data_IF_672937276251
#
_entry.id   IF_672937276251
#
_cell.length_a   1.000
_cell.length_b   1.000
_cell.length_c   1.000
_cell.angle_alpha   90.00
_cell.angle_beta   90.00
_cell.angle_gamma   90.00
#
_symmetry.space_group_name_H-M   'P 1'
#
loop_
_entity.id
_entity.type
_entity.pdbx_description
1 polymer ?
#
# COMPACT_ATOMS: atom_id res chain seq x y z
N UNK A 1 -11.66 -1.05 10.58
CA UNK A 1 -12.80 -0.10 10.77
C UNK A 1 -12.57 0.58 9.58
N UNK A 2 -13.83 0.35 8.50
CA UNK A 2 -14.37 1.55 7.55
C UNK A 2 -14.57 3.08 8.09
N UNK A 3 -13.71 4.05 6.87
CA UNK A 3 -13.94 5.08 7.35
C UNK A 3 -14.20 6.35 6.05
N UNK A 4 -15.11 6.78 6.29
CA UNK A 4 -15.15 7.80 5.39
C UNK A 4 -14.58 9.06 5.20
N UNK A 5 -13.67 9.43 4.80
CA UNK A 5 -13.10 10.86 4.62
C UNK A 5 -13.15 11.80 3.29
N UNK A 6 -13.08 12.93 3.21
CA UNK A 6 -13.82 14.13 2.63
C UNK A 6 -11.98 14.65 2.47
N UNK A 7 -11.97 15.01 0.87
CA UNK A 7 -10.76 15.10 0.20
C UNK A 7 -11.28 16.56 -0.55
N UNK A 8 -10.65 18.09 -0.31
CA UNK A 8 -10.81 18.92 -0.47
C UNK A 8 -9.88 19.03 -1.98
N UNK A 9 -10.22 19.25 -3.15
CA UNK A 9 -9.59 19.48 -4.23
C UNK A 9 -8.75 20.90 -4.26
N UNK A 10 -7.64 21.18 -4.32
CA UNK A 10 -6.73 22.44 -4.69
C UNK A 10 -7.49 23.39 -5.47
N UNK A 11 -8.48 23.08 -5.96
CA UNK A 11 -9.34 23.90 -6.94
C UNK A 11 -10.89 24.00 -6.40
N UNK A 12 -11.56 24.72 -7.01
CA UNK A 12 -13.48 24.77 -6.76
C UNK A 12 -13.92 23.48 -7.26
N UNK A 13 -13.25 22.59 -7.16
CA UNK A 13 -13.73 21.39 -7.78
C UNK A 13 -14.63 20.14 -6.39
N UNK A 14 -15.81 19.97 -6.55
CA UNK A 14 -16.50 19.40 -5.72
C UNK A 14 -15.74 18.41 -4.76
N UNK A 15 -16.01 18.12 -3.85
CA UNK A 15 -15.68 17.42 -2.82
C UNK A 15 -15.72 15.54 -3.05
N UNK A 16 -14.38 15.79 -2.92
CA UNK A 16 -14.71 13.88 -3.30
C UNK A 16 -14.23 12.88 -1.53
N UNK A 17 -15.67 11.90 -1.63
CA UNK A 17 -15.77 11.24 -0.44
C UNK A 17 -15.19 9.72 -0.74
N UNK A 18 -14.01 9.49 -0.43
CA UNK A 18 -13.59 8.69 -0.13
C UNK A 18 -14.02 7.15 1.04
N UNK A 19 -14.20 6.30 1.00
CA UNK A 19 -14.60 4.87 1.79
C UNK A 19 -13.37 4.44 1.55
N UNK A 20 -12.29 4.17 2.81
CA UNK A 20 -11.04 3.47 2.94
C UNK A 20 -11.84 2.61 4.22
N UNK A 21 -10.92 0.98 3.80
CA UNK A 21 -11.75 -0.09 4.65
C UNK A 21 -10.27 -0.95 4.65
N UNK A 22 -10.03 -1.91 5.45
CA UNK A 22 -9.53 -3.10 4.87
C UNK A 22 -10.66 -3.90 3.64
N UNK A 23 -9.83 -4.70 2.65
CA UNK A 23 -9.97 -5.72 1.71
C UNK A 23 -11.04 -6.68 2.81
N UNK A 24 -10.04 -7.51 3.06
CA UNK A 24 -11.24 -8.21 4.38
C UNK A 24 -12.27 -8.45 4.74
N UNK A 25 -12.47 -6.79 5.59
CA UNK A 25 -13.66 -6.23 5.58
C UNK A 25 -14.56 -6.29 4.89
N UNK A 26 -14.57 -5.77 3.61
CA UNK A 26 -14.84 -5.36 2.58
C UNK A 26 -15.52 -6.55 1.73
N UNK A 27 -14.40 -7.59 1.56
CA UNK A 27 -15.01 -8.79 1.22
C UNK A 27 -16.10 -9.90 1.83
N UNK A 28 -16.05 -9.74 3.15
CA UNK A 28 -16.45 -10.35 3.81
C UNK A 28 -18.13 -9.73 3.58
N UNK A 29 -18.72 -9.11 2.99
CA UNK A 29 -19.83 -8.84 2.89
C UNK A 29 -20.67 -9.12 1.18
N UNK A 30 -19.43 -9.60 0.49
CA UNK A 30 -20.04 -10.06 -0.82
C UNK A 30 -19.38 -12.14 -0.92
N UNK A 31 -20.58 -12.41 -1.42
CA UNK A 31 -19.96 -13.46 -2.08
C UNK A 31 -19.02 -14.08 -2.99
N UNK A 32 -18.63 -15.48 -2.91
CA UNK A 32 -17.21 -15.97 -3.34
C UNK A 32 -17.16 -15.52 -5.01
N UNK A 33 -17.63 -15.45 -5.74
CA UNK A 33 -17.54 -14.73 -7.16
C UNK A 33 -17.20 -13.55 -7.20
N UNK A 34 -18.38 -12.40 -6.77
CA UNK A 34 -18.17 -11.27 -6.21
C UNK A 34 -16.51 -10.92 -5.30
N UNK A 35 -15.91 -11.54 -4.23
CA UNK A 35 -14.81 -11.79 -4.21
C UNK A 35 -13.78 -11.46 -4.89
N UNK A 36 -13.74 -12.83 -5.81
CA UNK A 36 -13.16 -13.02 -6.71
C UNK A 36 -13.18 -11.92 -8.16
N UNK A 37 -14.05 -11.64 -8.38
CA UNK A 37 -13.88 -10.20 -9.44
C UNK A 37 -13.59 -8.80 -8.80
N UNK A 38 -14.07 -8.58 -7.24
CA UNK A 38 -13.24 -7.42 -6.61
C UNK A 38 -11.85 -7.40 -6.08
N UNK A 39 -11.26 -8.62 -6.05
CA UNK A 39 -9.63 -8.93 -6.02
C UNK A 39 -9.08 -8.61 -7.48
N UNK A 40 -9.87 -9.07 -8.57
CA UNK A 40 -9.18 -9.02 -9.85
C UNK A 40 -9.61 -7.28 -10.20
N UNK A 41 -10.22 -6.59 -9.93
CA UNK A 41 -10.44 -5.10 -10.11
C UNK A 41 -9.39 -4.41 -9.33
N UNK A 42 -9.05 -4.82 -8.67
CA UNK A 42 -7.86 -4.37 -7.33
C UNK A 42 -6.98 -4.43 -7.94
N UNK A 43 -5.95 -5.55 -8.14
CA UNK A 43 -4.97 -6.26 -9.28
C UNK A 43 -4.96 -5.33 -10.57
N UNK A 44 -5.95 -5.25 -11.28
CA UNK A 44 -6.00 -4.58 -12.80
C UNK A 44 -5.66 -2.81 -12.16
N UNK A 45 -6.09 -2.67 -11.10
CA UNK A 45 -6.12 -1.11 -10.55
C UNK A 45 -4.80 -0.98 -10.21
N UNK A 46 -3.97 -1.92 -9.46
CA UNK A 46 -2.60 -1.58 -9.40
C UNK A 46 -1.52 -2.01 -10.22
N UNK A 47 -2.27 -2.47 -11.71
CA UNK A 47 -1.34 -2.86 -12.92
C UNK A 47 -1.31 -1.33 -13.63
N UNK A 48 -2.42 -0.65 -13.35
CA UNK A 48 -2.93 0.35 -14.43
C UNK A 48 -1.90 1.13 -14.35
N UNK A 49 -1.15 1.49 -15.48
CA UNK A 49 0.42 2.42 -15.50
C UNK A 49 -0.61 3.59 -16.24
N UNK A 50 -0.16 5.15 -15.41
CA UNK A 50 0.02 6.36 -16.14
C UNK A 50 1.24 6.81 -16.49
N UNK A 51 1.23 7.69 -17.66
CA UNK A 51 2.43 7.97 -17.98
C UNK A 51 3.37 8.71 -16.77
N UNK A 52 4.64 8.81 -16.16
CA UNK A 52 5.28 9.18 -15.63
C UNK A 52 5.06 8.50 -13.83
N UNK A 53 4.44 6.89 -14.08
CA UNK A 53 4.72 6.25 -12.77
C UNK A 53 5.86 5.25 -13.17
N UNK A 54 6.57 5.17 -11.75
CA UNK A 54 7.43 4.85 -10.87
C UNK A 54 7.04 3.18 -11.55
N UNK A 55 8.09 2.77 -11.82
CA UNK A 55 7.60 1.09 -12.07
C UNK A 55 7.55 -0.20 -11.29
N UNK A 56 6.16 -0.09 -10.76
CA UNK A 56 5.86 -0.95 -9.46
C UNK A 56 6.21 -2.50 -10.45
N UNK A 57 6.80 -3.77 -10.00
CA UNK A 57 6.36 -5.25 -10.17
C UNK A 57 5.15 -5.12 -10.59
N UNK A 58 4.08 -5.88 -11.31
CA UNK A 58 2.86 -6.44 -11.74
C UNK A 58 2.58 -7.45 -10.43
N UNK A 59 1.17 -6.95 -9.95
CA UNK A 59 0.93 -7.99 -9.11
C UNK A 59 -0.21 -8.56 -9.66
N UNK A 60 -0.43 -9.99 -9.42
CA UNK A 60 -1.39 -10.79 -9.76
C UNK A 60 -2.49 -11.03 -8.91
N UNK A 61 -3.75 -11.52 -9.19
CA UNK A 61 -5.41 -11.70 -8.25
C UNK A 61 -4.78 -12.50 -6.88
N UNK A 62 -3.42 -14.00 -7.26
CA UNK A 62 -3.18 -14.39 -6.01
C UNK A 62 -2.23 -13.57 -5.12
N UNK A 63 -1.42 -12.67 -5.50
CA UNK A 63 -0.34 -11.88 -4.72
C UNK A 63 -1.48 -10.77 -3.79
N UNK A 64 -2.42 -10.49 -4.58
CA UNK A 64 -3.52 -9.59 -3.84
C UNK A 64 -4.45 -10.00 -2.60
N UNK A 65 -4.85 -11.66 -3.01
CA UNK A 65 -5.55 -12.48 -2.20
C UNK A 65 -4.73 -12.84 -1.06
N UNK A 66 -3.38 -13.34 -1.12
CA UNK A 66 -2.01 -13.67 0.00
C UNK A 66 -1.65 -12.37 0.72
N UNK A 67 -2.20 -11.28 0.36
CA UNK A 67 -1.45 -10.30 1.71
C UNK A 67 -2.23 -10.37 3.07
N UNK A 68 -1.30 -10.66 3.90
CA UNK A 68 -1.19 -10.66 5.44
C UNK A 68 -2.34 -9.48 6.13
N UNK A 69 -2.17 -8.05 5.22
CA UNK A 69 -3.18 -7.19 5.27
C UNK A 69 -3.43 -6.39 4.69
N UNK A 70 -4.24 -5.77 3.83
CA UNK A 70 -3.97 -4.86 3.25
C UNK A 70 -5.20 -3.49 3.40
N UNK A 71 -5.29 -1.93 2.77
CA UNK A 71 -6.60 -1.30 2.59
C UNK A 71 -6.47 -0.51 1.38
N UNK A 72 -8.13 -0.86 0.65
CA UNK A 72 -8.74 -0.38 -0.38
C UNK A 72 -9.33 1.19 0.10
N UNK A 73 -9.19 2.15 -0.95
CA UNK A 73 -10.36 3.26 -1.15
C UNK A 73 -11.04 3.12 -2.30
N UNK A 74 -12.31 3.44 -2.05
CA UNK A 74 -12.92 3.96 -3.13
C UNK A 74 -14.10 4.74 -2.88
N UNK A 75 -13.95 5.76 -4.22
CA UNK A 75 -14.56 6.86 -4.31
C UNK A 75 -16.64 6.30 -4.26
N UNK A 76 -16.71 7.31 -3.40
CA UNK A 76 -18.10 7.16 -2.89
C UNK A 76 -19.02 7.88 -3.87
N UNK A 77 -20.10 7.57 -5.33
CA UNK A 77 -21.20 8.14 -5.45
C UNK A 77 -21.74 9.26 -4.45
N UNK A 78 -22.45 10.28 -5.68
CA UNK A 78 -23.27 11.29 -4.76
C UNK A 78 -24.23 11.09 -4.09
N UNK A 79 -24.70 9.18 -4.67
CA UNK A 79 -25.79 8.57 -4.52
C UNK A 79 -25.75 7.13 -3.56
N UNK A 80 -26.61 6.74 -2.49
CA UNK A 80 -26.04 5.52 -1.93
C UNK A 80 -26.50 4.28 -2.55
N UNK A 81 -25.48 3.90 -3.31
CA UNK A 81 -25.54 2.86 -3.78
C UNK A 81 -25.00 1.30 -3.34
N UNK A 82 -25.25 0.15 -3.45
CA UNK A 82 -25.02 -0.86 -3.10
C UNK A 82 -23.38 -1.13 -2.94
N UNK A 83 -22.45 -1.79 -2.44
CA UNK A 83 -21.19 -2.21 -2.53
C UNK A 83 -21.33 -3.39 -2.82
N UNK A 84 -21.17 -3.68 -4.28
CA UNK A 84 -20.83 -4.94 -5.01
C UNK A 84 -19.67 -4.75 -5.75
N UNK A 85 -19.21 -5.95 -6.32
CA UNK A 85 -18.11 -6.20 -7.19
C UNK A 85 -18.11 -5.40 -8.04
N UNK A 86 -19.33 -4.71 -8.36
CA UNK A 86 -19.28 -4.00 -9.72
C UNK A 86 -18.78 -2.71 -9.41
N UNK A 87 -19.68 -2.11 -7.96
CA UNK A 87 -19.23 -0.72 -7.84
C UNK A 87 -17.60 -1.00 -7.06
N UNK A 88 -17.01 -1.93 -6.76
CA UNK A 88 -15.50 -1.85 -6.54
C UNK A 88 -14.51 -1.53 -7.99
N UNK A 89 -15.16 -2.58 -8.94
CA UNK A 89 -14.67 -2.08 -10.01
C UNK A 89 -14.13 -0.92 -10.93
N UNK A 90 -15.47 -0.07 -10.75
CA UNK A 90 -15.90 1.40 -10.98
C UNK A 90 -15.00 2.46 -10.18
N UNK A 91 -15.02 1.71 -8.94
CA UNK A 91 -15.07 3.02 -7.87
C UNK A 91 -13.66 3.11 -7.07
N UNK A 92 -12.14 1.67 -7.26
CA UNK A 92 -11.22 1.49 -6.76
C UNK A 92 -10.73 2.70 -6.84
N UNK A 93 -10.07 3.47 -6.02
CA UNK A 93 -9.22 4.84 -6.27
C UNK A 93 -7.71 4.73 -5.77
N UNK A 94 -8.12 3.65 -4.82
CA UNK A 94 -6.52 3.84 -3.97
C UNK A 94 -6.56 2.15 -3.38
N UNK A 95 -5.06 1.86 -3.37
CA UNK A 95 -4.73 0.52 -2.55
C UNK A 95 -3.49 0.23 -2.12
N UNK A 96 -3.53 0.00 -1.03
CA UNK A 96 -1.65 -0.74 -0.54
C UNK A 96 -1.74 -1.96 0.33
N UNK A 97 -0.79 -2.64 0.23
CA UNK A 97 -0.82 -3.97 1.19
C UNK A 97 0.39 -4.39 2.05
N UNK A 98 0.75 -4.97 2.20
CA UNK A 98 1.46 -5.84 3.48
C UNK A 98 1.70 -7.66 3.14
N UNK A 99 3.08 -7.61 3.12
CA UNK A 99 3.20 -8.82 3.23
C UNK A 99 3.44 -9.90 4.02
N UNK A 100 3.20 -11.11 3.93
CA UNK A 100 3.22 -12.14 5.62
C UNK A 100 4.28 -11.62 6.06
N UNK A 101 4.50 -11.62 7.58
CA UNK A 101 5.31 -11.23 8.61
C UNK A 101 6.52 -12.07 8.45
N UNK A 102 7.81 -11.71 8.65
CA UNK A 102 9.12 -12.80 8.26
C UNK A 102 9.83 -12.64 9.85
N UNK A 103 10.69 -13.44 10.62
CA UNK A 103 10.89 -13.13 11.73
C UNK A 103 12.37 -13.00 11.13
N UNK A 104 12.80 -11.57 11.98
CA UNK A 104 14.04 -11.25 11.73
C UNK A 104 14.82 -10.98 13.35
N UNK A 105 15.62 -12.10 13.94
CA UNK A 105 16.02 -12.11 15.41
C UNK A 105 14.83 -11.84 16.33
N UNK A 106 14.69 -11.35 16.98
CA UNK A 106 13.55 -11.14 17.74
C UNK A 106 12.53 -10.44 17.55
N UNK A 107 12.53 -9.95 15.71
CA UNK A 107 11.37 -9.25 15.59
C UNK A 107 10.38 -9.93 14.70
N UNK A 108 9.09 -9.61 14.35
CA UNK A 108 8.26 -10.48 13.14
C UNK A 108 8.37 -9.04 12.62
N UNK A 109 8.58 -8.80 11.32
CA UNK A 109 8.57 -7.63 10.52
C UNK A 109 7.71 -8.32 9.08
N UNK A 110 7.06 -7.17 8.72
CA UNK A 110 6.30 -6.82 7.36
C UNK A 110 6.43 -6.05 6.44
N UNK A 111 7.09 -6.13 4.84
CA UNK A 111 6.74 -5.76 4.19
C UNK A 111 5.44 -4.81 3.64
N UNK A 112 5.45 -3.29 3.71
CA UNK A 112 4.34 -2.65 3.33
C UNK A 112 4.83 -2.19 1.35
N UNK A 113 3.57 -2.87 0.91
CA UNK A 113 4.33 -2.10 -0.71
C UNK A 113 2.60 -2.18 -1.29
N UNK A 114 3.08 -2.20 -2.50
CA UNK A 114 1.86 -1.87 -3.50
C UNK A 114 1.26 -0.57 -3.40
N UNK A 115 1.80 0.55 -2.73
CA UNK A 115 0.87 1.75 -2.91
C UNK A 115 0.35 2.34 -4.32
N UNK A 116 -0.42 2.47 -3.90
CA UNK A 116 -1.23 2.84 -5.42
C UNK A 116 -2.29 4.22 -5.67
N UNK A 117 -1.99 4.78 -5.86
CA UNK A 117 -3.55 5.91 -5.52
C UNK A 117 -3.59 6.42 -7.30
N UNK A 118 -4.94 6.67 -7.57
CA UNK A 118 -5.58 6.98 -8.94
C UNK A 118 -4.39 8.59 -9.15
N UNK A 119 -4.81 8.72 -10.34
CA UNK A 119 -3.81 10.15 -10.91
C UNK A 119 -4.70 11.31 -10.43
N UNK A 120 -5.92 11.40 -10.66
CA UNK A 120 -6.99 12.59 -10.22
C UNK A 120 -6.87 12.58 -8.75
N UNK A 121 -6.42 11.94 -7.77
CA UNK A 121 -6.22 11.94 -6.26
C UNK A 121 -4.48 12.18 -5.63
N UNK A 122 -3.61 12.33 -7.10
CA UNK A 122 -2.69 12.80 -5.68
C UNK A 122 -2.31 14.12 -5.66
N UNK A 123 -1.95 14.14 -5.09
CA UNK A 123 -1.44 15.24 -3.56
C UNK A 123 -2.49 15.75 -2.78
N UNK A 124 -3.33 14.83 -2.69
CA UNK A 124 -4.63 15.18 -1.94
C UNK A 124 -4.64 14.61 -1.04
N UNK A 125 -3.13 13.51 -0.64
CA UNK A 125 -3.04 13.17 0.90
C UNK A 125 -3.48 11.44 0.73
N UNK A 126 -4.14 11.11 0.42
CA UNK A 126 -4.61 10.32 0.09
C UNK A 126 -3.51 9.06 0.31
N UNK A 127 -2.87 9.11 -0.57
CA UNK A 127 -1.51 8.00 -0.17
C UNK A 127 -0.96 8.06 1.29
N UNK A 128 -0.94 9.18 1.90
CA UNK A 128 -0.44 9.39 3.13
C UNK A 128 -1.70 8.90 3.79
N UNK A 129 -2.22 8.73 3.86
CA UNK A 129 -3.67 8.22 4.56
C UNK A 129 -3.58 6.39 4.41
N UNK A 130 -3.53 6.20 3.35
CA UNK A 130 -3.22 4.52 3.42
C UNK A 130 -2.13 4.01 3.85
N UNK A 131 -1.10 4.80 3.37
CA UNK A 131 0.51 4.26 4.00
C UNK A 131 -0.05 3.95 5.23
N UNK A 132 -0.21 5.13 6.18
CA UNK A 132 -0.49 5.39 7.32
C UNK A 132 -1.47 4.41 7.99
N UNK A 133 -2.14 4.13 7.85
CA UNK A 133 -3.16 3.39 8.07
C UNK A 133 -2.30 1.79 7.84
N UNK A 134 -2.16 1.38 7.44
CA UNK A 134 -1.75 -0.24 7.13
C UNK A 134 -0.18 -0.18 8.22
N UNK A 135 0.36 1.04 7.92
CA UNK A 135 1.81 1.03 8.64
C UNK A 135 1.06 0.88 10.20
N UNK A 136 -0.25 1.46 10.98
CA UNK A 136 -0.28 1.79 11.97
C UNK A 136 -0.83 0.03 12.42
N UNK A 137 -2.10 -0.44 11.55
CA UNK A 137 -2.32 -1.55 11.69
C UNK A 137 -1.23 -2.92 12.27
N UNK A 138 -0.19 -2.76 11.01
CA UNK A 138 0.89 -3.74 11.22
C UNK A 138 1.69 -3.35 12.86
N UNK A 139 1.66 -2.27 13.23
CA UNK A 139 2.47 -1.50 14.51
C UNK A 139 1.30 -2.47 15.43
N UNK A 140 -0.16 -2.09 15.50
CA UNK A 140 -0.94 -2.64 16.25
C UNK A 140 -0.68 -4.16 16.96
N UNK A 141 -0.12 -4.73 15.63
CA UNK A 141 -0.31 -6.47 16.09
C UNK A 141 1.31 -6.54 16.81
N UNK A 142 2.50 -5.66 17.12
CA UNK A 142 3.19 -6.09 17.52
C UNK A 142 4.58 -6.10 16.35
N UNK A 143 4.17 -5.92 15.02
CA UNK A 143 4.89 -6.53 13.83
C UNK A 143 6.03 -4.95 13.55
N UNK A 144 7.06 -5.12 13.04
CA UNK A 144 7.87 -3.57 12.85
C UNK A 144 7.10 -3.66 11.29
N UNK A 145 6.70 -2.75 10.41
CA UNK A 145 6.96 -2.74 8.71
C UNK A 145 7.96 -1.79 8.64
N UNK A 146 8.15 -2.67 7.30
CA UNK A 146 9.26 -2.06 6.55
C UNK A 146 8.78 -1.76 4.99
N UNK A 147 9.04 -0.78 4.39
CA UNK A 147 9.12 -0.33 2.96
C UNK A 147 10.16 -0.38 2.01
N UNK A 148 10.17 -0.50 0.89
CA UNK A 148 11.13 -0.39 -0.34
C UNK A 148 10.64 1.33 -0.98
N UNK A 149 11.20 2.37 -0.97
CA UNK A 149 10.63 3.30 -1.21
C UNK A 149 11.10 3.65 -2.22
N UNK A 150 10.88 4.24 -3.30
CA UNK A 150 11.07 4.96 -4.32
C UNK A 150 11.00 6.74 -3.85
N UNK A 151 11.45 7.57 -5.21
CA UNK A 151 11.14 9.09 -4.58
C UNK A 151 9.83 9.48 -5.04
N UNK A 152 8.69 8.83 -5.03
CA UNK A 152 7.51 8.76 -4.95
C UNK A 152 6.75 8.42 -3.64
N UNK A 153 7.20 7.20 -3.12
CA UNK A 153 6.72 6.56 -1.90
C UNK A 153 7.93 7.84 -0.33
N UNK A 154 8.92 7.97 -0.84
CA UNK A 154 9.70 8.20 0.34
C UNK A 154 9.42 9.32 0.76
N UNK A 155 8.76 10.62 0.46
CA UNK A 155 8.52 11.55 1.38
C UNK A 155 7.08 11.11 2.36
N UNK A 156 5.98 10.38 1.65
CA UNK A 156 4.84 9.69 2.41
C UNK A 156 5.71 9.29 3.59
N UNK A 157 6.65 8.08 3.35
CA UNK A 157 7.02 7.53 4.79
C UNK A 157 7.72 8.37 5.94
N UNK A 158 8.81 9.34 5.55
CA UNK A 158 9.28 10.06 6.22
C UNK A 158 8.42 10.94 6.72
N UNK A 159 7.19 11.51 6.12
CA UNK A 159 6.05 12.02 6.89
C UNK A 159 5.53 11.23 8.12
N UNK A 160 5.56 10.13 7.47
CA UNK A 160 4.65 9.15 8.80
C UNK A 160 5.69 8.82 9.75
N UNK A 161 7.04 8.96 10.11
CA UNK A 161 8.17 8.76 10.96
C UNK A 161 8.98 7.25 10.72
N UNK A 162 8.96 6.98 9.45
CA UNK A 162 9.72 6.17 9.00
C UNK A 162 11.04 6.50 8.82
N UNK A 163 12.29 5.62 9.25
CA UNK A 163 13.32 6.14 9.33
C UNK A 163 13.95 4.90 8.85
N UNK A 164 14.89 5.72 7.31
CA UNK A 164 15.87 5.08 6.43
C UNK A 164 16.59 3.89 7.39
N UNK A 165 17.18 3.21 7.06
CA UNK A 165 18.02 2.08 7.15
C UNK A 165 19.60 2.40 7.29
N UNK A 166 20.33 1.97 8.40
CA UNK A 166 21.45 2.40 8.44
C UNK A 166 22.00 1.18 7.93
N UNK A 167 21.57 0.02 7.73
CA UNK A 167 22.62 -1.25 7.63
C UNK A 167 21.26 -2.20 7.07
N UNK A 168 21.83 -3.07 6.04
CA UNK A 168 20.79 -4.13 5.05
C UNK A 168 20.63 -5.30 6.78
N UNK A 169 21.16 -5.12 7.43
CA UNK A 169 20.98 -5.97 8.88
C UNK A 169 19.85 -5.71 9.56
N UNK A 170 18.96 -4.46 9.48
CA UNK A 170 17.81 -3.87 9.83
C UNK A 170 16.29 -4.52 9.27
N UNK A 171 16.92 -5.17 8.25
CA UNK A 171 15.43 -5.26 7.60
C UNK A 171 15.94 -7.27 7.16
N UNK A 172 14.54 -8.14 6.86
CA UNK A 172 14.94 -9.49 6.82
C UNK A 172 16.00 -10.06 5.56
N UNK A 173 16.86 -10.96 5.33
CA UNK A 173 17.72 -10.99 4.57
C UNK A 173 17.26 -11.71 3.08
N UNK A 174 15.90 -12.13 3.43
CA UNK A 174 14.58 -13.09 2.34
C UNK A 174 14.34 -11.49 1.55
N UNK A 175 14.15 -10.78 2.25
CA UNK A 175 13.03 -9.04 1.37
C UNK A 175 14.50 -8.65 0.60
N UNK A 176 15.54 -8.53 0.62
CA UNK A 176 16.32 -8.53 0.18
C UNK A 176 17.07 -9.60 -1.07
N UNK A 177 16.92 -10.41 -0.69
CA UNK A 177 16.88 -11.59 -1.96
C UNK A 177 15.93 -11.90 -3.02
N UNK A 178 14.84 -11.16 -2.67
CA UNK A 178 13.68 -10.66 -3.66
C UNK A 178 13.91 -9.47 -4.72
N UNK A 179 14.62 -8.73 -4.39
CA UNK A 179 15.19 -8.15 -5.32
C UNK A 179 16.17 -8.25 -6.60
N UNK A 180 16.63 -9.56 -6.09
CA UNK A 180 18.14 -10.06 -7.01
C UNK A 180 17.03 -10.32 -8.62
N UNK A 181 15.87 -11.12 -8.70
CA UNK A 181 15.12 -11.73 -9.42
C UNK A 181 14.15 -10.37 -10.07
N UNK A 182 14.49 -9.32 -9.43
CA UNK A 182 13.91 -8.02 -10.05
C UNK A 182 14.21 -7.52 -11.40
N UNK A 183 13.01 -7.50 -12.66
CA UNK A 183 13.50 -6.54 -13.52
C UNK A 183 14.51 -5.39 -13.56
N UNK A 184 14.22 -4.18 -12.32
CA UNK A 184 14.54 -3.19 -12.37
C UNK A 184 15.87 -3.35 -11.25
N UNK A 185 16.77 -4.71 -11.08
CA UNK A 185 17.82 -4.54 -9.96
C UNK A 185 18.73 -3.95 -10.84
N UNK A 186 19.27 -3.34 -10.63
CA UNK A 186 20.49 -2.27 -11.29
C UNK A 186 20.26 -1.40 -12.18
N UNK A 187 19.12 -0.78 -12.43
CA UNK A 187 18.30 -0.04 -13.17
C UNK A 187 18.27 1.24 -12.59
N UNK A 188 18.17 1.52 -11.53
CA UNK A 188 18.35 3.18 -11.04
C UNK A 188 19.40 3.32 -10.52
N UNK A 189 20.49 3.21 -10.77
CA UNK A 189 21.81 4.06 -10.93
C UNK A 189 22.17 4.73 -9.44
N UNK A 190 22.48 3.70 -8.61
CA UNK A 190 23.82 3.53 -7.56
C UNK A 190 22.76 3.97 -6.71
N UNK A 191 21.77 3.20 -5.71
CA UNK A 191 21.58 3.24 -4.42
C UNK A 191 22.03 1.93 -3.57
N UNK A 192 22.20 2.01 -2.55
CA UNK A 192 22.78 0.50 -2.26
C UNK A 192 21.77 -0.26 -1.89
N UNK A 193 20.50 -0.41 -2.43
CA UNK A 193 19.73 -1.48 -2.60
C UNK A 193 18.70 -1.53 -3.99
N UNK A 194 19.48 -0.72 -5.08
CA UNK A 194 19.83 -1.03 -6.79
C UNK A 194 18.55 -0.85 -7.48
N UNK A 195 17.49 -0.89 -6.73
CA UNK A 195 15.66 -0.53 -7.53
C UNK A 195 14.93 0.59 -7.09
N UNK A 196 14.76 0.13 -5.34
CA UNK A 196 14.39 1.33 -4.93
C UNK A 196 15.32 2.58 -4.43
N UNK A 197 15.15 3.65 -4.22
CA UNK A 197 15.92 4.93 -3.35
C UNK A 197 16.45 4.07 -2.13
N UNK A 198 15.65 3.62 -1.25
CA UNK A 198 16.07 3.53 -0.19
C UNK A 198 14.94 2.19 0.57
N UNK A 199 15.20 1.90 1.82
CA UNK A 199 14.49 1.06 2.64
C UNK A 199 14.56 1.78 3.86
N UNK A 200 12.94 2.06 4.45
CA UNK A 200 12.38 2.94 5.60
C UNK A 200 11.47 1.34 6.20
N UNK A 201 12.32 1.63 8.11
CA UNK A 201 11.55 1.10 8.91
C UNK A 201 10.72 1.89 10.10
N UNK A 202 9.68 1.38 10.67
CA UNK A 202 8.85 2.18 11.39
C UNK A 202 8.95 1.06 13.02
N UNK A 203 9.94 1.95 13.92
CA UNK A 203 9.70 1.67 15.30
C UNK A 203 8.22 1.21 16.01
N UNK A 204 8.04 0.06 16.31
CA UNK A 204 7.01 -0.43 17.60
C UNK A 204 7.78 1.23 18.93
N UNK A 205 6.51 1.43 18.87
CA UNK A 205 6.67 2.11 20.42
C UNK A 205 7.25 1.50 21.85
N UNK A 206 7.54 0.37 21.46
CA UNK A 206 8.48 -0.69 22.66
C UNK A 206 9.42 -0.99 22.84
N UNK A 207 10.32 -0.30 21.37
CA UNK A 207 11.59 -0.58 21.00
C UNK A 207 12.41 0.89 21.45
N UNK A 208 11.89 1.65 21.97
CA UNK A 208 12.69 3.26 22.75
C UNK A 208 13.06 3.17 23.73
N UNK A 209 13.29 2.36 24.50
CA UNK A 209 14.14 2.32 25.78
C UNK A 209 15.66 1.92 25.78
#
# INVERSE_FOLDING_TARGET
>A
MAEVITTAPKSKEAKIELLIMPLGELTSQLGDDETSTAIKAIANFVNHRSPGDKQMLPVSDADIASKYADIVALRLPETEDVIDANFITNNVVGYVGAMEPIRHGARLMSEVGSLKVDDSLRGHGVGTILFGRIVQAIQDEGITPYAFCNSDSLPIAERLNGREIESADEVPPEALELCQDCPLYGRTGGTKYRCCDTVVVWHTPTETN
#
